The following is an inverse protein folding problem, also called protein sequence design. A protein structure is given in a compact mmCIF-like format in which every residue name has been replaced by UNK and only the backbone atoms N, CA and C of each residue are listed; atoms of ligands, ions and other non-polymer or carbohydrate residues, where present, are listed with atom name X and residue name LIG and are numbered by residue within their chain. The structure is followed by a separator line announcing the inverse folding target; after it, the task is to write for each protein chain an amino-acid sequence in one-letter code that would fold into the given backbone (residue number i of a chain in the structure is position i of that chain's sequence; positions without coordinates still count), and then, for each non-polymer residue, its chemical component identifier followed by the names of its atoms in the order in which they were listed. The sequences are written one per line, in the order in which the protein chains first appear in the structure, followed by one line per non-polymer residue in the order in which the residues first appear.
data_IF_216917306423
#
_entry.id   IF_216917306423
#
_cell.length_a   1.000
_cell.length_b   1.000
_cell.length_c   1.000
_cell.angle_alpha   90.00
_cell.angle_beta   90.00
_cell.angle_gamma   90.00
#
_symmetry.space_group_name_H-M   'P 1'
#
loop_
_entity.id
_entity.type
_entity.pdbx_description
1 polymer ?
#
# COMPACT_ATOMS: atom_id res chain seq x y z
N UNK A 1 -23.20 -20.39 46.68
CA UNK A 1 -24.47 -20.29 45.43
C UNK A 1 -23.81 -19.70 44.36
N UNK A 2 -23.75 -19.93 43.22
CA UNK A 2 -23.34 -19.60 41.75
C UNK A 2 -24.50 -20.13 40.80
N UNK A 3 -25.30 -18.81 40.73
CA UNK A 3 -26.25 -18.78 39.52
C UNK A 3 -25.95 -19.03 38.27
N UNK A 4 -26.25 -20.15 37.90
CA UNK A 4 -26.07 -19.98 36.26
C UNK A 4 -27.23 -19.45 35.22
N UNK A 5 -26.57 -18.40 34.56
CA UNK A 5 -27.75 -18.12 33.59
C UNK A 5 -27.27 -18.75 32.20
N UNK A 6 -28.87 -19.23 31.94
CA UNK A 6 -29.66 -20.75 31.15
C UNK A 6 -29.09 -20.07 29.60
N UNK A 7 -28.17 -20.41 29.15
CA UNK A 7 -28.27 -20.11 27.35
C UNK A 7 -29.70 -20.68 26.67
N UNK A 8 -30.69 -19.40 25.49
CA UNK A 8 -31.25 -20.07 24.63
C UNK A 8 -30.62 -20.52 23.83
N UNK A 9 -31.51 -21.60 23.72
CA UNK A 9 -31.09 -22.03 22.40
C UNK A 9 -32.00 -21.70 20.80
N UNK A 10 -31.18 -21.03 19.89
CA UNK A 10 -31.62 -20.32 18.53
C UNK A 10 -32.02 -21.50 18.13
N UNK A 11 -33.19 -21.80 17.09
CA UNK A 11 -33.60 -22.82 16.18
C UNK A 11 -32.69 -23.00 15.11
N UNK A 12 -32.46 -24.20 14.24
CA UNK A 12 -31.76 -24.41 13.86
C UNK A 12 -32.54 -24.11 12.24
N UNK A 13 -31.87 -23.02 11.53
CA UNK A 13 -32.36 -22.55 10.24
C UNK A 13 -31.58 -23.68 9.76
N UNK A 14 -32.55 -24.82 9.15
CA UNK A 14 -32.01 -25.58 7.48
C UNK A 14 -32.06 -24.55 6.61
N UNK A 15 -30.90 -23.86 6.51
CA UNK A 15 -30.57 -22.75 5.04
C UNK A 15 -30.70 -23.41 3.86
N UNK A 16 -31.62 -23.73 3.30
CA UNK A 16 -31.88 -23.84 1.74
C UNK A 16 -30.56 -23.43 1.49
N UNK A 17 -29.24 -24.13 0.72
CA UNK A 17 -28.16 -23.70 0.34
C UNK A 17 -28.41 -23.80 -1.63
N UNK A 18 -29.07 -22.62 -1.61
CA UNK A 18 -28.63 -22.07 -3.35
C UNK A 18 -27.91 -21.89 -3.68
N UNK A 19 -27.30 -22.85 -4.42
CA UNK A 19 -26.58 -23.39 -5.26
C UNK A 19 -26.69 -22.29 -6.08
N UNK A 20 -25.83 -21.12 -6.13
CA UNK A 20 -25.61 -20.35 -7.22
C UNK A 20 -24.88 -20.84 -7.89
N UNK A 21 -25.65 -21.42 -8.91
CA UNK A 21 -24.72 -22.30 -10.43
C UNK A 21 -24.03 -20.84 -10.73
N UNK A 22 -22.41 -20.92 -10.63
CA UNK A 22 -21.86 -19.86 -11.10
C UNK A 22 -21.95 -19.99 -12.57
N UNK A 23 -22.97 -19.23 -13.27
CA UNK A 23 -22.78 -19.19 -15.05
C UNK A 23 -21.71 -18.57 -15.17
N UNK A 24 -20.49 -19.35 -15.12
CA UNK A 24 -19.30 -19.18 -15.92
C UNK A 24 -19.27 -18.85 -17.51
N UNK A 25 -19.26 -17.90 -17.63
CA UNK A 25 -19.41 -17.39 -18.87
C UNK A 25 -18.06 -17.34 -19.64
N UNK A 26 -17.50 -18.56 -20.34
CA UNK A 26 -16.73 -19.17 -20.37
C UNK A 26 -16.63 -18.00 -21.86
N UNK A 27 -15.69 -17.65 -21.44
CA UNK A 27 -15.02 -16.51 -22.63
C UNK A 27 -15.02 -17.12 -24.15
N UNK A 28 -15.42 -17.17 -25.20
CA UNK A 28 -15.40 -17.56 -26.49
C UNK A 28 -14.07 -16.71 -27.47
N UNK A 29 -13.48 -15.75 -26.66
CA UNK A 29 -12.90 -15.44 -27.90
C UNK A 29 -11.55 -16.15 -27.60
N UNK A 30 -10.58 -16.19 -28.93
CA UNK A 30 -9.19 -16.90 -28.77
C UNK A 30 -8.40 -16.15 -27.86
N UNK A 31 -7.62 -16.98 -27.45
CA UNK A 31 -6.57 -16.73 -26.23
C UNK A 31 -5.64 -15.99 -27.13
N UNK A 32 -5.08 -14.59 -26.42
CA UNK A 32 -3.98 -14.18 -26.55
C UNK A 32 -2.47 -14.42 -27.08
N UNK A 33 -2.17 -14.21 -28.55
CA UNK A 33 -1.17 -14.60 -28.84
C UNK A 33 0.30 -13.58 -28.42
N UNK A 34 1.30 -13.82 -27.93
CA UNK A 34 2.36 -12.83 -27.60
C UNK A 34 3.47 -12.94 -28.40
N UNK A 35 4.02 -11.96 -29.10
CA UNK A 35 5.45 -11.84 -30.11
C UNK A 35 6.52 -11.60 -29.03
N UNK A 36 7.69 -12.55 -29.34
CA UNK A 36 8.89 -12.45 -28.80
C UNK A 36 9.58 -11.42 -29.17
N UNK A 37 9.90 -9.46 -28.54
CA UNK A 37 10.27 -8.56 -29.04
C UNK A 37 11.85 -8.59 -28.47
N UNK A 38 12.32 -8.65 -27.28
CA UNK A 38 13.23 -8.61 -26.66
C UNK A 38 14.08 -10.36 -26.02
N UNK A 39 13.33 -11.41 -26.41
CA UNK A 39 13.58 -12.47 -25.98
C UNK A 39 13.77 -13.80 -27.08
N UNK A 40 14.33 -14.58 -26.57
CA UNK A 40 14.24 -15.70 -28.11
C UNK A 40 13.77 -16.85 -26.81
N UNK A 41 12.75 -17.84 -27.83
CA UNK A 41 12.47 -19.45 -27.45
C UNK A 41 13.69 -20.07 -26.95
N UNK A 42 13.24 -20.36 -25.29
CA UNK A 42 14.32 -21.65 -24.80
C UNK A 42 15.57 -20.50 -24.29
N UNK A 43 15.60 -19.55 -24.17
CA UNK A 43 16.61 -18.97 -23.60
C UNK A 43 15.67 -18.22 -22.22
N UNK A 44 16.00 -18.81 -21.49
CA UNK A 44 15.93 -17.64 -19.93
C UNK A 44 16.33 -16.58 -19.72
N UNK A 45 15.50 -15.39 -19.99
CA UNK A 45 16.14 -13.70 -19.53
C UNK A 45 16.94 -13.86 -18.22
N UNK A 46 16.97 -14.63 -17.61
CA UNK A 46 18.05 -14.27 -16.35
C UNK A 46 19.46 -15.20 -16.40
N UNK A 47 19.38 -15.49 -17.26
CA UNK A 47 21.15 -16.03 -17.83
C UNK A 47 21.58 -14.90 -19.06
N UNK A 48 20.67 -14.08 -19.56
CA UNK A 48 21.24 -13.23 -20.50
C UNK A 48 22.12 -11.89 -19.98
N UNK A 49 22.06 -11.83 -17.91
CA UNK A 49 22.95 -11.00 -18.03
C UNK A 49 24.35 -11.66 -16.90
N UNK A 50 25.02 -10.90 -17.15
CA UNK A 50 25.84 -11.09 -15.82
C UNK A 50 25.46 -10.79 -14.12
N UNK A 51 25.85 -12.13 -13.24
CA UNK A 51 25.11 -11.32 -11.89
C UNK A 51 26.55 -11.44 -10.82
N UNK A 52 26.32 -10.79 -9.93
CA UNK A 52 27.62 -10.47 -8.95
C UNK A 52 26.71 -10.21 -7.67
N UNK A 53 27.37 -11.32 -6.53
CA UNK A 53 27.39 -10.63 -5.07
C UNK A 53 27.85 -9.32 -4.56
N UNK A 54 26.82 -8.75 -3.88
CA UNK A 54 27.26 -7.21 -3.18
C UNK A 54 26.43 -7.64 -1.89
N UNK A 55 26.83 -6.71 -0.98
CA UNK A 55 26.32 -6.42 0.60
C UNK A 55 25.22 -5.15 0.28
N UNK A 56 24.38 -5.26 0.76
CA UNK A 56 22.93 -4.36 1.19
C UNK A 56 23.61 -3.49 2.42
N UNK A 57 24.07 -2.63 2.23
CA UNK A 57 24.06 -1.73 3.26
C UNK A 57 23.90 -0.40 3.32
N UNK A 58 22.74 0.26 4.59
CA UNK A 58 22.13 1.31 4.96
C UNK A 58 22.75 2.06 5.90
N UNK A 59 23.69 2.86 6.34
CA UNK A 59 24.30 3.58 7.17
C UNK A 59 23.90 5.64 7.56
N UNK A 60 23.64 5.68 8.51
CA UNK A 60 23.51 7.24 9.12
C UNK A 60 24.38 7.98 8.50
N UNK A 61 24.23 9.58 8.51
CA UNK A 61 25.26 10.63 8.57
C UNK A 61 26.31 10.18 9.75
N UNK A 62 26.00 9.80 10.59
CA UNK A 62 26.56 9.14 11.75
C UNK A 62 27.65 8.17 12.00
N UNK A 63 27.56 7.41 10.87
CA UNK A 63 28.15 5.79 10.29
C UNK A 63 27.30 4.81 11.26
N UNK A 64 26.04 4.98 11.68
CA UNK A 64 25.26 3.77 12.54
C UNK A 64 24.64 2.97 11.09
N UNK A 65 24.76 1.79 11.17
CA UNK A 65 24.13 1.26 10.14
C UNK A 65 23.10 0.83 10.60
N UNK A 66 21.72 1.28 10.18
CA UNK A 66 20.19 0.97 10.14
C UNK A 66 19.90 -0.12 9.59
N UNK A 67 20.45 -0.93 8.20
CA UNK A 67 19.89 -2.25 7.37
C UNK A 67 21.33 -2.59 7.11
N UNK A 68 21.34 -3.74 7.14
CA UNK A 68 22.02 -4.60 6.65
C UNK A 68 21.77 -5.99 6.17
N UNK A 69 22.00 -6.28 5.02
CA UNK A 69 22.33 -7.54 4.09
C UNK A 69 23.05 -7.94 3.23
N UNK A 70 23.88 -9.48 3.89
CA UNK A 70 24.90 -9.45 2.98
C UNK A 70 24.78 -10.55 2.03
N UNK A 71 26.01 -10.39 0.76
CA UNK A 71 25.93 -11.68 -0.26
C UNK A 71 24.69 -11.81 -0.83
N UNK A 72 23.81 -10.97 -1.15
CA UNK A 72 22.78 -10.54 -2.23
C UNK A 72 23.42 -10.59 -3.70
N UNK A 73 22.47 -11.52 -4.43
CA UNK A 73 22.83 -11.74 -5.82
C UNK A 73 22.02 -10.55 -7.03
N UNK A 74 22.55 -9.56 -7.76
CA UNK A 74 22.10 -9.00 -8.40
C UNK A 74 22.90 -8.57 -10.18
N UNK A 75 22.29 -8.33 -10.91
CA UNK A 75 22.75 -8.21 -12.25
C UNK A 75 23.84 -6.76 -11.94
N UNK A 76 25.10 -7.38 -12.69
CA UNK A 76 26.23 -6.11 -12.70
C UNK A 76 26.08 -4.69 -12.99
N UNK A 77 24.80 -4.57 -14.02
CA UNK A 77 24.18 -3.21 -14.23
C UNK A 77 23.61 -2.69 -13.24
N UNK A 78 22.98 -3.06 -11.93
CA UNK A 78 22.10 -2.49 -11.23
C UNK A 78 23.23 -1.50 -10.62
N UNK A 79 22.60 -0.44 -10.00
CA UNK A 79 23.23 0.43 -9.11
C UNK A 79 23.15 -0.31 -7.89
N UNK A 80 24.43 0.27 -6.75
CA UNK A 80 24.16 -0.15 -5.44
C UNK A 80 23.18 0.44 -4.81
N UNK A 81 22.76 2.24 -5.40
CA UNK A 81 21.49 2.57 -4.63
C UNK A 81 20.01 1.86 -4.49
N UNK A 82 20.31 1.04 -6.11
CA UNK A 82 19.20 -0.36 -6.50
C UNK A 82 18.97 -0.77 -4.99
N UNK A 83 20.22 -1.45 -5.28
CA UNK A 83 20.33 -3.13 -4.49
C UNK A 83 20.30 -2.56 -2.73
N UNK A 84 20.41 -1.42 -2.65
CA UNK A 84 19.87 -1.65 -0.96
C UNK A 84 18.55 -0.45 -1.11
N UNK A 85 17.78 -0.46 -1.81
CA UNK A 85 16.48 0.25 -2.09
C UNK A 85 15.64 -1.52 -2.22
N UNK A 86 16.12 -2.41 -2.77
CA UNK A 86 15.51 -3.90 -3.63
C UNK A 86 15.57 -4.25 -1.87
N UNK A 87 16.56 -4.13 -1.43
CA UNK A 87 16.54 -5.27 -0.31
C UNK A 87 15.91 -4.72 1.07
N UNK A 88 16.65 -3.56 1.21
CA UNK A 88 16.00 -2.81 2.04
C UNK A 88 13.69 -3.16 2.04
N UNK A 89 13.26 -2.61 0.94
CA UNK A 89 12.05 -2.44 0.53
C UNK A 89 11.30 -3.51 0.15
N UNK A 90 11.90 -3.96 -0.97
CA UNK A 90 11.01 -5.50 -1.82
C UNK A 90 11.75 -7.20 -1.34
N UNK A 91 12.24 -6.90 -1.08
CA UNK A 91 12.97 -8.48 -0.36
C UNK A 91 11.99 -8.73 0.62
N UNK A 92 10.97 -10.34 0.29
CA UNK A 92 10.70 -10.75 1.16
C UNK A 92 11.30 -12.02 2.06
N UNK A 93 10.45 -12.68 3.39
CA UNK A 93 11.29 -13.23 4.23
C UNK A 93 11.51 -12.43 5.27
N UNK A 94 11.98 -13.04 6.37
CA UNK A 94 12.55 -12.63 7.53
C UNK A 94 14.20 -12.60 7.75
N UNK A 95 14.23 -11.40 7.78
CA UNK A 95 16.24 -11.25 7.86
C UNK A 95 16.94 -12.38 8.63
N UNK A 96 18.10 -13.40 8.47
CA UNK A 96 18.38 -13.96 9.04
C UNK A 96 18.03 -15.13 8.60
N UNK A 97 16.83 -15.57 7.98
CA UNK A 97 15.74 -16.64 7.59
C UNK A 97 15.98 -17.67 6.41
N UNK A 98 15.69 -18.91 6.23
CA UNK A 98 16.07 -19.25 4.86
C UNK A 98 15.33 -18.84 3.69
N UNK A 99 13.57 -18.25 4.35
CA UNK A 99 12.76 -17.77 3.32
C UNK A 99 13.45 -16.15 3.17
N UNK A 100 14.13 -15.86 3.78
CA UNK A 100 14.62 -14.03 2.97
C UNK A 100 14.79 -14.32 1.64
N UNK A 101 14.54 -13.59 0.67
CA UNK A 101 14.86 -13.40 -0.37
C UNK A 101 16.59 -13.06 -0.64
N UNK A 102 17.40 -13.37 -0.95
CA UNK A 102 18.67 -12.98 -1.45
C UNK A 102 19.14 -13.08 -3.08
N UNK A 103 18.20 -12.98 -3.94
CA UNK A 103 18.82 -12.45 -5.48
C UNK A 103 17.29 -11.74 -5.75
N UNK A 104 17.89 -10.73 -6.64
CA UNK A 104 16.83 -10.25 -7.36
C UNK A 104 15.96 -11.00 -8.20
N UNK A 105 16.59 -12.07 -8.97
CA UNK A 105 16.10 -12.88 -9.53
C UNK A 105 14.92 -13.62 -8.87
N UNK A 106 15.09 -14.08 -7.67
CA UNK A 106 13.82 -14.88 -6.73
C UNK A 106 13.00 -13.88 -6.68
N UNK A 107 12.99 -12.14 -6.75
CA UNK A 107 12.08 -11.58 -6.06
C UNK A 107 11.55 -11.24 -7.30
N UNK A 108 11.97 -11.11 -9.05
CA UNK A 108 11.79 -11.19 -10.36
C UNK A 108 10.47 -12.36 -10.35
N UNK A 109 11.21 -13.61 -10.55
CA UNK A 109 10.43 -14.40 -10.38
C UNK A 109 9.57 -14.87 -9.77
N UNK A 110 9.33 -14.19 -8.32
CA UNK A 110 8.05 -14.73 -7.64
C UNK A 110 7.03 -13.80 -8.31
N UNK A 111 7.21 -12.75 -8.89
CA UNK A 111 6.10 -11.64 -8.89
C UNK A 111 5.44 -11.99 -10.98
N UNK A 112 7.34 -12.37 -11.81
CA UNK A 112 6.38 -12.67 -12.94
C UNK A 112 5.62 -14.17 -13.10
N UNK A 113 6.46 -15.24 -12.26
CA UNK A 113 5.63 -16.49 -11.86
C UNK A 113 4.57 -16.76 -11.70
N UNK A 114 4.45 -15.64 -10.47
CA UNK A 114 2.70 -15.28 -10.49
C UNK A 114 1.29 -14.95 -11.27
N UNK A 115 2.17 -14.01 -11.92
CA UNK A 115 1.17 -13.14 -12.82
C UNK A 115 0.94 -14.27 -13.92
N UNK A 116 2.47 -14.79 -14.59
CA UNK A 116 1.93 -15.87 -16.01
C UNK A 116 1.29 -17.17 -15.26
N UNK A 117 0.99 -17.76 -13.94
CA UNK A 117 0.60 -18.87 -13.15
C UNK A 117 -1.24 -18.46 -13.57
N UNK A 118 -1.61 -17.29 -12.83
CA UNK A 118 -2.68 -16.84 -13.30
C UNK A 118 -3.13 -16.48 -14.71
N UNK A 119 -2.42 -16.09 -15.78
CA UNK A 119 -2.60 -16.29 -16.80
C UNK A 119 -2.48 -17.49 -17.47
N UNK A 120 -2.10 -18.31 -17.27
CA UNK A 120 -2.56 -19.57 -17.56
C UNK A 120 -4.18 -20.35 -16.91
N UNK A 121 -3.88 -20.28 -15.82
CA UNK A 121 -5.24 -20.42 -14.89
C UNK A 121 -6.48 -20.08 -15.85
N UNK A 122 -6.23 -18.59 -16.03
CA UNK A 122 -7.64 -18.23 -16.60
C UNK A 122 -7.48 -18.06 -17.93
N UNK A 123 -6.80 -18.76 -18.39
CA UNK A 123 -7.19 -19.27 -19.67
C UNK A 123 -6.67 -17.58 -20.87
N UNK A 124 -6.00 -16.89 -20.54
CA UNK A 124 -5.87 -16.02 -21.22
C UNK A 124 -4.50 -16.09 -22.41
N UNK A 125 -3.70 -16.98 -22.48
CA UNK A 125 -2.84 -17.42 -23.83
C UNK A 125 -3.54 -17.90 -24.64
N UNK A 126 -3.28 -18.20 -26.14
CA UNK A 126 -3.74 -19.34 -27.09
C UNK A 126 -2.70 -20.44 -26.61
N UNK A 127 -1.80 -20.51 -26.53
CA UNK A 127 -1.06 -21.61 -26.30
C UNK A 127 0.10 -21.35 -25.68
N UNK A 128 0.69 -22.49 -24.67
CA UNK A 128 2.17 -22.95 -24.08
C UNK A 128 3.08 -22.03 -24.78
N UNK A 129 3.24 -21.61 -25.87
CA UNK A 129 4.64 -20.76 -26.05
C UNK A 129 4.07 -19.36 -26.08
N UNK A 130 2.81 -18.72 -26.23
CA UNK A 130 2.71 -17.74 -26.01
C UNK A 130 2.60 -17.27 -24.55
N UNK A 131 1.88 -18.51 -23.62
CA UNK A 131 2.54 -18.01 -22.00
C UNK A 131 3.60 -17.68 -21.67
N UNK A 132 5.03 -18.68 -22.33
CA UNK A 132 5.94 -18.45 -22.15
C UNK A 132 6.25 -17.01 -22.65
N UNK A 133 6.34 -16.90 -23.79
CA UNK A 133 6.82 -15.92 -24.42
C UNK A 133 6.26 -14.52 -23.53
N UNK A 134 5.36 -14.42 -23.45
CA UNK A 134 4.57 -13.48 -22.18
C UNK A 134 5.66 -13.59 -20.68
N UNK A 135 5.44 -14.46 -20.08
CA UNK A 135 6.36 -14.28 -18.97
C UNK A 135 7.94 -13.87 -19.59
N UNK A 136 8.72 -14.29 -20.07
CA UNK A 136 9.78 -14.29 -20.54
C UNK A 136 9.94 -12.31 -20.98
N UNK A 137 9.31 -12.12 -21.67
CA UNK A 137 9.25 -10.67 -21.91
C UNK A 137 9.08 -9.76 -21.06
N UNK A 138 8.49 -10.23 -20.08
CA UNK A 138 8.21 -9.40 -18.14
C UNK A 138 9.32 -9.79 -18.13
N UNK A 139 10.15 -11.02 -17.31
CA UNK A 139 11.02 -10.81 -17.08
C UNK A 139 12.23 -10.06 -17.77
N UNK A 140 12.20 -10.01 -18.74
CA UNK A 140 13.17 -9.29 -19.29
C UNK A 140 13.18 -7.33 -19.30
N UNK A 141 11.79 -6.99 -19.53
CA UNK A 141 11.55 -5.75 -18.93
C UNK A 141 11.63 -5.59 -17.69
N UNK A 142 11.48 -6.32 -16.69
CA UNK A 142 11.62 -6.03 -15.26
C UNK A 142 13.38 -5.54 -15.10
N UNK A 143 14.09 -6.96 -15.47
CA UNK A 143 15.11 -7.14 -15.29
C UNK A 143 16.45 -6.13 -15.94
N UNK A 144 16.30 -5.94 -17.12
CA UNK A 144 16.52 -4.44 -17.64
C UNK A 144 15.93 -3.02 -17.31
N UNK A 145 15.47 -3.01 -16.20
CA UNK A 145 14.75 -2.06 -15.47
C UNK A 145 13.62 -1.33 -16.45
N UNK A 146 13.35 -1.36 -17.98
CA UNK A 146 12.22 -0.70 -19.25
C UNK A 146 11.00 -0.86 -18.47
N UNK A 147 10.60 -1.36 -17.55
CA UNK A 147 9.41 -1.10 -16.61
C UNK A 147 9.65 -2.09 -15.19
N UNK A 148 8.55 -1.25 -14.72
CA UNK A 148 8.20 -1.02 -13.02
C UNK A 148 7.11 -1.07 -12.74
N UNK A 149 6.55 -2.14 -11.64
CA UNK A 149 5.25 -1.99 -11.23
C UNK A 149 5.47 -1.06 -10.24
N UNK A 150 4.12 -0.81 -9.81
CA UNK A 150 3.82 0.04 -8.66
C UNK A 150 3.85 -0.73 -7.24
N UNK A 151 4.81 -0.22 -6.26
CA UNK A 151 5.31 -0.91 -4.85
C UNK A 151 3.95 -1.92 -4.43
N UNK A 152 2.71 -1.59 -4.39
CA UNK A 152 2.12 -2.89 -4.09
C UNK A 152 1.82 -4.42 -4.53
N UNK A 153 2.49 -4.48 -5.84
CA UNK A 153 2.40 -5.27 -6.64
C UNK A 153 4.01 -5.98 -6.28
N UNK A 154 4.94 -5.38 -5.85
CA UNK A 154 6.47 -6.00 -5.39
C UNK A 154 5.95 -6.68 -3.58
N UNK A 155 5.19 -5.92 -3.06
CA UNK A 155 4.93 -6.64 -1.52
C UNK A 155 4.17 -7.37 -1.80
N UNK A 156 3.02 -8.00 -2.21
CA UNK A 156 1.75 -8.95 -2.42
C UNK A 156 1.72 -9.85 -3.23
N UNK A 157 2.35 -9.44 -4.33
CA UNK A 157 2.10 -10.52 -5.33
C UNK A 157 3.08 -12.13 -5.05
N UNK A 158 2.22 -13.05 -5.30
CA UNK A 158 3.68 -14.33 -4.99
C UNK A 158 3.64 -14.70 -3.25
N UNK A 159 2.87 -13.38 -2.58
CA UNK A 159 3.25 -13.47 -0.94
C UNK A 159 1.71 -13.54 -0.42
N UNK A 160 0.60 -12.87 -0.42
CA UNK A 160 -0.73 -12.62 0.14
C UNK A 160 -1.51 -13.88 -1.34
N UNK A 161 -2.31 -14.23 -0.56
CA UNK A 161 -3.03 -15.89 -1.39
C UNK A 161 -4.07 -14.27 -2.21
N UNK A 162 -4.66 -13.28 -1.24
CA UNK A 162 -5.45 -12.05 -2.49
C UNK A 162 -4.78 -10.63 -2.54
N UNK A 163 -4.01 -10.77 -3.50
CA UNK A 163 -2.83 -9.75 -3.21
C UNK A 163 -3.62 -8.43 -3.41
N UNK A 164 -3.31 -7.30 -3.21
CA UNK A 164 -3.60 -5.67 -3.44
C UNK A 164 -2.62 -5.13 -4.13
N UNK A 165 -2.80 -5.36 -5.69
CA UNK A 165 -2.08 -4.78 -6.94
C UNK A 165 -1.93 -3.30 -7.02
N UNK A 166 -2.52 -2.20 -6.51
CA UNK A 166 -3.58 -1.26 -6.66
C UNK A 166 -2.55 -0.20 -5.68
N UNK A 167 -1.56 0.49 -6.19
CA UNK A 167 -1.38 1.72 -5.16
C UNK A 167 -2.22 3.19 -4.25
N UNK A 168 -3.34 3.23 -5.49
CA UNK A 168 -3.90 4.75 -5.07
C UNK A 168 -5.75 4.14 -5.50
N UNK A 169 -6.00 4.42 -4.17
CA UNK A 169 -7.69 4.12 -4.27
C UNK A 169 -8.43 5.75 -3.88
N UNK A 170 -9.51 5.99 -4.61
CA UNK A 170 -10.50 6.82 -4.08
C UNK A 170 -11.70 6.59 -3.42
N UNK A 171 -11.67 6.71 -2.21
CA UNK A 171 -13.05 7.00 -1.66
C UNK A 171 -13.87 7.96 -1.41
N UNK A 172 -15.24 7.30 -0.98
CA UNK A 172 -16.58 8.58 -0.58
C UNK A 172 -16.44 8.21 0.46
N UNK A 173 -17.29 9.80 1.05
CA UNK A 173 -17.85 9.50 2.74
C UNK A 173 -18.76 10.34 2.64
N UNK A 174 -19.80 9.81 3.52
CA UNK A 174 -21.80 10.54 3.81
C UNK A 174 -21.15 10.83 4.74
N UNK A 175 -22.43 12.08 5.19
CA UNK A 175 -22.55 13.02 6.60
C UNK A 175 -22.99 11.80 7.27
N UNK A 176 -22.36 11.04 7.81
CA UNK A 176 -22.79 10.26 9.01
C UNK A 176 -21.71 9.37 9.53
N UNK A 177 -22.08 9.40 11.04
CA UNK A 177 -20.92 8.75 11.78
C UNK A 177 -20.31 6.96 10.96
N UNK A 178 -21.24 6.38 10.51
CA UNK A 178 -21.08 5.27 10.39
C UNK A 178 -20.38 5.60 8.74
N UNK A 179 -20.66 6.18 8.07
CA UNK A 179 -19.65 6.50 7.00
C UNK A 179 -18.53 7.13 7.26
N UNK A 180 -18.62 7.97 8.45
CA UNK A 180 -17.09 8.76 8.33
C UNK A 180 -16.26 7.47 9.10
N UNK A 181 -16.75 6.73 10.12
CA UNK A 181 -15.71 5.67 10.90
C UNK A 181 -15.58 4.51 9.80
N UNK A 182 -16.48 4.34 8.89
CA UNK A 182 -16.55 3.15 7.91
C UNK A 182 -15.14 3.91 6.91
N UNK A 183 -15.10 4.77 6.81
CA UNK A 183 -13.79 5.52 5.82
C UNK A 183 -12.44 5.19 6.93
N UNK A 184 -12.31 5.66 7.54
CA UNK A 184 -11.34 5.31 8.64
C UNK A 184 -10.64 3.88 8.59
N UNK A 185 -11.97 2.75 8.65
CA UNK A 185 -11.77 1.15 8.27
C UNK A 185 -10.71 1.12 7.10
N UNK A 186 -11.91 1.78 6.43
CA UNK A 186 -11.67 1.15 4.87
C UNK A 186 -10.06 1.71 4.14
N UNK A 187 -10.11 2.57 4.81
CA UNK A 187 -8.33 3.34 4.62
C UNK A 187 -7.44 2.67 5.72
N UNK A 188 -7.82 2.33 6.58
CA UNK A 188 -6.40 1.79 7.29
C UNK A 188 -5.96 0.06 7.13
N UNK A 189 -7.14 -0.23 6.16
CA UNK A 189 -7.02 -1.68 5.72
C UNK A 189 -6.34 -1.64 4.43
N UNK A 190 -6.70 -0.68 3.31
CA UNK A 190 -5.86 0.02 2.36
C UNK A 190 -4.46 0.00 2.35
N UNK A 191 -4.09 0.97 3.62
CA UNK A 191 -2.72 1.13 4.16
C UNK A 191 -1.89 0.01 4.63
N UNK A 192 -2.70 -0.73 5.29
CA UNK A 192 -1.77 -2.46 5.69
C UNK A 192 -1.38 -2.70 4.57
N UNK A 193 -2.44 -2.73 3.45
CA UNK A 193 -1.19 -3.82 2.24
C UNK A 193 -0.97 -2.74 1.33
N UNK A 194 -0.24 -1.51 1.53
CA UNK A 194 0.91 -0.58 0.82
C UNK A 194 0.20 0.31 0.01
N UNK A 195 -1.19 0.60 0.05
CA UNK A 195 -2.16 1.81 -1.05
C UNK A 195 -2.16 2.95 -0.12
N UNK A 196 -2.27 3.93 -1.00
CA UNK A 196 -1.96 5.46 -0.92
C UNK A 196 -4.04 5.68 -0.57
N UNK A 197 -4.38 6.49 -0.50
CA UNK A 197 -5.95 6.90 -0.38
C UNK A 197 -6.46 8.15 -0.78
N UNK A 198 -7.46 8.39 -1.32
CA UNK A 198 -7.59 10.25 -1.57
C UNK A 198 -9.52 10.11 -1.37
N UNK A 199 -9.40 11.34 -0.58
CA UNK A 199 -11.11 11.41 0.22
C UNK A 199 -11.67 12.89 -0.23
N UNK A 200 -12.94 13.26 -0.60
CA UNK A 200 -13.26 14.35 -0.92
C UNK A 200 -14.00 14.25 0.37
N UNK A 201 -13.94 15.57 1.48
CA UNK A 201 -14.83 15.44 2.35
C UNK A 201 -15.80 16.61 2.85
N UNK A 202 -15.89 17.29 1.45
CA UNK A 202 -16.89 18.29 1.46
C UNK A 202 -18.28 18.10 1.05
N UNK A 203 -18.50 16.31 1.46
CA UNK A 203 -19.92 15.92 2.27
C UNK A 203 -20.04 15.93 3.13
N UNK A 204 -19.06 16.24 3.94
CA UNK A 204 -19.42 16.24 5.16
C UNK A 204 -20.10 17.58 6.32
N UNK A 205 -21.09 18.04 7.11
CA UNK A 205 -21.43 18.92 7.42
C UNK A 205 -20.01 20.18 8.15
N UNK A 206 -20.43 21.24 7.86
CA UNK A 206 -19.60 22.47 8.20
C UNK A 206 -19.42 22.22 9.89
N UNK A 207 -18.51 22.68 10.77
CA UNK A 207 -18.39 22.90 11.72
C UNK A 207 -19.40 23.98 12.66
N UNK A 208 -19.87 24.97 11.52
CA UNK A 208 -21.07 25.75 11.88
C UNK A 208 -22.08 25.36 12.18
N UNK A 209 -22.69 24.26 11.33
CA UNK A 209 -23.82 23.56 11.33
C UNK A 209 -24.22 23.04 12.67
N UNK A 210 -25.79 22.64 13.03
CA UNK A 210 -26.22 22.68 14.43
C UNK A 210 -26.47 21.03 14.06
N UNK A 211 -26.35 20.17 15.74
CA UNK A 211 -26.91 19.04 15.40
C UNK A 211 -28.22 18.52 16.22
N UNK A 212 -28.91 17.83 15.56
CA UNK A 212 -30.52 17.79 16.33
C UNK A 212 -30.25 17.31 18.32
N UNK A 213 -29.40 16.96 18.32
CA UNK A 213 -28.48 16.39 19.79
C UNK A 213 -28.46 17.92 20.25
N UNK A 214 -28.39 19.39 19.94
CA UNK A 214 -27.67 20.22 20.35
C UNK A 214 -26.15 20.34 20.39
N UNK A 215 -25.74 21.70 20.25
CA UNK A 215 -24.54 21.45 20.17
C UNK A 215 -24.12 21.93 18.42
N UNK A 216 -22.81 22.17 18.02
CA UNK A 216 -22.53 22.23 16.69
C UNK A 216 -21.73 21.02 16.01
N UNK A 217 -21.83 20.87 14.59
CA UNK A 217 -21.23 19.84 14.45
C UNK A 217 -19.52 20.25 14.47
N UNK A 218 -18.45 19.33 14.40
CA UNK A 218 -16.95 19.28 14.51
C UNK A 218 -16.47 19.89 13.50
N UNK A 219 -17.07 19.49 12.07
CA UNK A 219 -16.72 19.58 10.72
C UNK A 219 -15.57 18.72 10.49
N UNK A 220 -14.92 18.68 8.95
CA UNK A 220 -14.28 17.83 8.46
C UNK A 220 -13.14 18.14 9.11
N UNK A 221 -12.29 19.62 8.67
CA UNK A 221 -11.04 19.85 9.90
C UNK A 221 -10.56 18.82 11.15
N UNK A 222 -11.61 18.41 11.73
CA UNK A 222 -11.63 18.06 13.13
C UNK A 222 -11.72 16.14 12.91
N UNK A 223 -12.58 15.96 11.99
CA UNK A 223 -12.25 14.36 11.55
C UNK A 223 -11.07 13.89 10.78
N UNK A 224 -10.33 14.97 10.06
CA UNK A 224 -9.11 14.96 9.75
C UNK A 224 -8.09 14.85 10.63
N UNK A 225 -8.18 15.35 12.14
CA UNK A 225 -6.93 14.62 13.01
C UNK A 225 -7.31 13.60 13.41
N UNK A 226 -8.16 12.68 13.16
CA UNK A 226 -8.76 11.54 13.32
C UNK A 226 -8.37 10.29 12.65
N UNK A 227 -8.29 10.94 11.13
CA UNK A 227 -7.64 10.25 9.72
C UNK A 227 -6.38 10.02 10.07
N UNK A 228 -5.93 11.67 10.56
CA UNK A 228 -3.90 11.56 10.42
C UNK A 228 -3.59 10.87 11.59
N UNK A 229 -3.91 10.80 12.05
CA UNK A 229 -3.56 9.81 13.82
C UNK A 229 -3.73 8.48 13.25
N UNK A 230 -4.95 7.96 12.30
CA UNK A 230 -4.73 6.84 11.96
C UNK A 230 -3.94 6.57 11.02
N UNK A 231 -3.89 6.62 9.93
CA UNK A 231 -2.53 6.79 8.55
C UNK A 231 -1.03 6.81 9.56
N UNK A 232 -0.67 7.88 10.77
CA UNK A 232 0.24 7.80 11.19
C UNK A 232 0.43 6.45 12.11
N UNK A 233 -0.27 5.83 12.71
CA UNK A 233 -0.53 4.26 13.25
C UNK A 233 -0.24 3.60 12.37
N UNK A 234 -0.86 3.39 11.20
CA UNK A 234 -0.21 1.87 10.26
C UNK A 234 0.89 2.35 9.31
N UNK A 235 1.36 1.20 9.20
CA UNK A 235 2.73 1.11 9.01
C UNK A 235 2.33 0.42 7.68
N UNK A 236 2.61 1.26 6.36
CA UNK A 236 2.29 0.59 4.74
C UNK A 236 2.83 -0.27 4.32
N UNK A 237 1.98 -1.61 3.67
CA UNK A 237 2.38 -2.61 2.83
C UNK A 237 3.37 -3.62 4.54
N UNK A 238 3.29 -3.64 5.67
CA UNK A 238 3.89 -4.12 6.11
C UNK A 238 5.78 -3.48 6.82
N UNK A 239 5.81 -2.44 6.40
CA UNK A 239 7.05 -1.89 5.92
C UNK A 239 7.12 -0.57 6.62
N UNK A 240 8.29 -0.29 7.31
CA UNK A 240 8.77 0.94 8.20
C UNK A 240 8.08 2.62 7.45
N UNK A 241 7.37 2.76 5.93
CA UNK A 241 7.08 3.62 5.35
C UNK A 241 5.34 3.95 6.12
N UNK A 242 5.07 5.04 6.66
CA UNK A 242 3.88 5.58 6.84
C UNK A 242 2.71 5.46 5.84
N UNK A 243 1.63 5.30 6.32
CA UNK A 243 0.57 5.81 5.13
C UNK A 243 0.36 6.96 4.63
N UNK A 244 -0.05 7.34 3.43
CA UNK A 244 0.02 8.17 2.27
C UNK A 244 -1.49 8.16 2.51
N UNK A 245 -2.10 9.70 2.70
CA UNK A 245 -3.21 10.35 2.18
C UNK A 245 -3.26 11.44 1.78
N UNK A 246 -4.40 11.37 0.67
CA UNK A 246 -5.17 13.10 0.04
C UNK A 246 -6.49 13.33 0.74
N UNK A 247 -6.31 14.38 0.70
CA UNK A 247 -7.44 14.84 1.41
C UNK A 247 -8.21 16.15 0.82
N UNK A 248 -9.37 15.99 -0.03
CA UNK A 248 -9.92 17.36 -0.75
C UNK A 248 -11.01 17.99 0.06
N UNK A 249 -10.77 19.22 -0.11
CA UNK A 249 -12.10 19.96 0.73
C UNK A 249 -12.62 21.21 -0.60
N UNK A 250 -13.83 21.47 -0.87
CA UNK A 250 -14.24 21.98 -2.50
C UNK A 250 -13.88 23.84 -1.36
N UNK A 251 -13.32 24.46 -2.63
CA UNK A 251 -13.51 25.91 -2.19
C UNK A 251 -14.46 26.69 -1.62
N UNK A 252 -15.69 26.34 -1.86
CA UNK A 252 -17.17 26.84 -1.61
C UNK A 252 -17.44 26.34 -0.01
N UNK A 253 -17.15 25.42 0.51
CA UNK A 253 -17.03 24.68 2.03
C UNK A 253 -16.94 25.76 3.12
N UNK A 254 -17.65 26.06 4.22
CA UNK A 254 -18.10 27.13 4.44
C UNK A 254 -16.63 26.64 6.15
N UNK A 255 -15.59 25.46 5.52
CA UNK A 255 -14.40 25.28 6.92
C UNK A 255 -13.58 25.56 5.83
N UNK A 256 -13.79 26.16 4.49
CA UNK A 256 -12.13 26.19 3.42
C UNK A 256 -10.82 26.71 4.15
N UNK A 257 -11.04 28.06 4.72
CA UNK A 257 -10.30 28.59 5.49
C UNK A 257 -9.52 27.84 6.55
N UNK A 258 -10.30 27.57 7.50
CA UNK A 258 -9.59 25.93 8.67
C UNK A 258 -8.70 24.79 7.95
N UNK A 259 -9.56 24.22 6.44
CA UNK A 259 -8.54 23.48 5.46
C UNK A 259 -7.13 23.85 5.35
N UNK A 260 -7.29 24.91 4.80
CA UNK A 260 -6.25 25.91 4.18
C UNK A 260 -5.02 26.28 5.43
N UNK A 261 -5.56 26.67 6.47
CA UNK A 261 -4.27 27.29 7.30
C UNK A 261 -4.13 25.69 8.54
N UNK A 262 -4.56 24.87 8.66
CA UNK A 262 -4.72 24.11 9.93
C UNK A 262 -2.83 23.56 10.24
N UNK A 263 -2.56 23.01 8.61
CA UNK A 263 -1.13 22.45 8.67
C UNK A 263 -0.33 23.89 9.05
N UNK A 264 -0.34 24.80 8.51
CA UNK A 264 0.70 26.15 8.83
C UNK A 264 0.05 26.45 10.70
N UNK A 265 -0.57 25.95 10.68
CA UNK A 265 -0.93 26.58 12.44
C UNK A 265 -0.26 25.62 12.97
N UNK A 266 -0.55 24.36 12.93
CA UNK A 266 0.32 22.94 13.49
C UNK A 266 1.94 23.09 13.23
N UNK A 267 2.24 23.43 12.31
CA UNK A 267 3.41 24.02 12.28
C UNK A 267 4.24 24.95 13.22
N UNK A 268 3.51 25.72 13.63
CA UNK A 268 4.36 26.60 14.57
C UNK A 268 4.51 26.34 15.74
N UNK A 269 3.23 24.78 16.13
CA UNK A 269 3.44 24.00 17.25
C UNK A 269 5.02 23.40 17.53
N UNK A 270 4.97 22.79 16.02
CA UNK A 270 6.33 22.13 15.80
C UNK A 270 7.27 23.14 16.20
N UNK A 271 7.49 24.39 15.52
CA UNK A 271 8.82 24.90 16.09
C UNK A 271 8.78 25.22 17.18
N UNK A 272 8.14 26.05 18.17
CA UNK A 272 7.61 26.30 19.70
C UNK A 272 8.31 24.71 20.32
N UNK A 273 7.88 23.60 19.89
CA UNK A 273 8.63 22.53 20.43
C UNK A 273 10.30 22.34 20.14
N UNK A 274 10.57 22.81 19.16
CA UNK A 274 12.08 22.54 18.67
C UNK A 274 12.65 23.42 19.38
N UNK A 275 12.13 24.60 19.76
CA UNK A 275 12.84 25.80 20.40
C UNK A 275 12.68 25.61 22.18
N UNK A 276 12.16 24.75 22.52
CA UNK A 276 11.91 23.87 23.85
C UNK A 276 12.71 22.53 23.67
N UNK A 277 13.79 22.53 22.63
CA UNK A 277 14.96 21.27 22.68
C UNK A 277 13.95 20.08 22.16
N UNK A 278 13.30 19.98 21.86
CA UNK A 278 12.60 19.11 21.10
C UNK A 278 12.95 18.74 19.51
N UNK A 279 13.32 17.61 19.39
CA UNK A 279 14.08 16.48 18.14
C UNK A 279 13.47 17.29 17.16
N UNK A 280 13.48 17.85 16.05
CA UNK A 280 13.47 18.60 14.95
C UNK A 280 13.42 17.50 13.60
N UNK A 281 13.89 16.86 13.85
CA UNK A 281 13.98 15.77 12.83
C UNK A 281 12.42 14.65 12.23
N UNK A 282 12.10 15.09 10.84
CA UNK A 282 11.22 13.73 10.60
C UNK A 282 10.84 12.75 11.10
N UNK A 283 9.71 11.90 11.35
CA UNK A 283 10.10 10.60 12.48
C UNK A 283 10.61 10.35 13.25
N UNK A 284 10.64 11.47 14.51
CA UNK A 284 11.74 10.72 14.99
C UNK A 284 10.86 10.99 16.74
N UNK A 285 10.39 9.57 16.75
CA UNK A 285 9.48 9.24 17.86
C UNK A 285 9.62 9.72 18.95
N UNK A 286 8.29 10.46 19.11
CA UNK A 286 8.33 11.82 20.63
C UNK A 286 9.16 13.21 19.85
N UNK A 287 9.77 13.42 18.63
CA UNK A 287 10.36 14.51 18.29
C UNK A 287 8.95 15.32 17.82
N UNK A 288 9.10 16.85 17.19
CA UNK A 288 8.22 17.57 17.10
C UNK A 288 7.41 17.41 16.33
N UNK A 289 7.76 16.37 15.08
CA UNK A 289 6.99 16.79 13.70
C UNK A 289 6.27 14.97 14.13
N UNK A 290 6.81 14.68 15.03
CA UNK A 290 5.68 13.47 15.53
C UNK A 290 4.94 13.52 16.65
N UNK A 291 4.46 14.92 17.06
CA UNK A 291 3.43 15.06 18.21
C UNK A 291 2.66 16.48 17.40
N UNK A 292 2.59 16.24 16.03
CA UNK A 292 1.65 17.71 15.61
C UNK A 292 0.95 16.87 14.41
N UNK A 293 -0.61 17.26 14.54
CA UNK A 293 -1.79 16.72 13.67
C UNK A 293 -1.20 17.29 12.19
N UNK A 294 -2.12 16.46 11.19
CA UNK A 294 -1.76 16.80 9.47
C UNK A 294 -0.58 15.97 8.78
N UNK A 295 0.10 15.46 9.42
CA UNK A 295 1.20 15.26 8.69
C UNK A 295 1.28 13.74 8.02
N UNK A 296 0.49 13.34 7.73
CA UNK A 296 0.17 12.18 7.08
C UNK A 296 -0.77 12.36 5.80
N UNK A 297 -0.98 13.39 5.97
CA UNK A 297 -2.23 13.67 4.78
C UNK A 297 -1.72 15.15 3.89
N UNK A 298 -1.41 15.04 2.42
CA UNK A 298 -1.48 15.82 1.72
C UNK A 298 -2.91 16.35 1.33
N UNK A 299 -2.95 17.92 1.57
CA UNK A 299 -4.75 18.69 1.51
C UNK A 299 -4.38 19.46 0.15
N UNK A 300 -5.87 19.10 -0.49
CA UNK A 300 -5.87 20.30 -2.02
C UNK A 300 -7.27 21.02 -1.47
N UNK A 301 -7.46 21.78 -2.24
CA UNK A 301 -8.41 22.43 -2.46
C UNK A 301 -8.83 22.19 -4.01
N UNK A 302 -10.45 22.07 -4.49
CA UNK A 302 -10.74 21.62 -5.08
C UNK A 302 -11.26 23.08 -5.71
N UNK A 303 -11.78 23.47 -6.91
CA UNK A 303 -11.89 25.11 -7.59
C UNK A 303 -13.09 24.51 -8.04
#
# INVERSE_FOLDING_TARGET
MLVKSVAVAAPNHEGHKNQVQSRVIKDQRPGLTFERFFTRQGVDPFETVEWELRDAVISGADGKIFFEQRGVEFPKTWSQTATNVVVQKYFRGTLGTPQRESSVRSMIARVADTIYAWGKADGYFKSEADAWAFRDELVHLLLHQKMAFNSPVWFNVGVEEHPQCSACFINSVDDSMASILGLAKTEGMLFKYGSGTGSNLSSLRSSREHLNGGGTASGPVSFMRGFDAFAGAIKSGGKTRRAAKMVILNVDHPDVTDFIDCKAIEEKKAWALIDAGYDGGFNVVGGAYDSVNYQNANHSVRV
#
